data_IF_574628822060
#
_entry.id   IF_574628822060
#
_cell.length_a   1.000
_cell.length_b   1.000
_cell.length_c   1.000
_cell.angle_alpha   90.00
_cell.angle_beta   90.00
_cell.angle_gamma   90.00
#
_symmetry.space_group_name_H-M   'P 1'
#
loop_
_entity.id
_entity.type
_entity.pdbx_description
1 polymer ?
#
# COMPACT_ATOMS: atom_id res chain seq x y z
N UNK A 1 -23.91 10.26 -1.35
CA UNK A 1 -22.38 10.14 -1.18
C UNK A 1 -22.16 9.04 -0.21
N UNK A 2 -22.87 8.91 1.17
CA UNK A 2 -22.44 7.71 1.90
C UNK A 2 -22.37 6.39 1.64
N UNK A 3 -23.60 5.97 0.39
CA UNK A 3 -23.16 4.78 -0.08
C UNK A 3 -22.01 4.88 -1.01
N UNK A 4 -21.73 5.48 -1.71
CA UNK A 4 -20.01 5.51 -2.33
C UNK A 4 -19.19 5.65 -1.68
N UNK A 5 -19.18 6.21 -0.60
CA UNK A 5 -18.29 6.37 0.39
C UNK A 5 -18.09 5.01 1.13
N UNK A 6 -19.12 4.27 1.76
CA UNK A 6 -19.18 3.22 2.14
C UNK A 6 -18.43 2.07 1.04
N UNK A 7 -18.73 2.28 -0.28
CA UNK A 7 -17.96 0.94 -1.19
C UNK A 7 -16.98 1.53 -1.45
N UNK A 8 -16.30 2.59 -1.64
CA UNK A 8 -14.74 2.89 -1.61
C UNK A 8 -13.81 2.42 -0.73
N UNK A 9 -15.02 2.86 0.69
CA UNK A 9 -14.12 2.00 1.35
C UNK A 9 -13.80 0.33 1.61
N UNK A 10 -14.89 -0.54 1.58
CA UNK A 10 -15.00 -2.12 1.33
C UNK A 10 -13.80 -1.76 0.47
N UNK A 11 -13.96 -1.53 -0.87
CA UNK A 11 -12.95 -1.47 -1.99
C UNK A 11 -11.72 -1.35 -1.54
N UNK A 12 -11.25 -0.64 -0.81
CA UNK A 12 -9.53 0.01 -0.11
C UNK A 12 -9.35 -1.36 0.53
N UNK A 13 -10.17 -1.52 1.40
CA UNK A 13 -10.02 -2.43 2.27
C UNK A 13 -10.13 -3.93 1.81
N UNK A 14 -10.74 -4.25 0.89
CA UNK A 14 -10.46 -5.52 0.38
C UNK A 14 -9.57 -5.76 -0.76
N UNK A 15 -8.96 -4.68 -1.28
CA UNK A 15 -7.63 -4.91 -2.12
C UNK A 15 -6.39 -4.65 -1.58
N UNK A 16 -6.49 -3.78 -0.34
CA UNK A 16 -5.64 -4.12 0.87
C UNK A 16 -4.62 -5.33 1.22
N UNK A 17 -6.21 -6.12 1.46
CA UNK A 17 -5.74 -7.65 1.88
C UNK A 17 -5.31 -8.48 0.84
N UNK A 18 -5.72 -8.15 -0.21
CA UNK A 18 -5.13 -8.91 -1.65
C UNK A 18 -3.47 -8.81 -1.47
N UNK A 19 -3.69 -7.30 -1.84
CA UNK A 19 -2.17 -6.96 -1.52
C UNK A 19 -0.94 -7.62 -0.36
N UNK A 20 -1.64 -7.19 0.93
CA UNK A 20 -1.05 -8.07 2.00
C UNK A 20 -1.04 -9.50 1.72
N UNK A 21 -1.69 -10.23 1.09
CA UNK A 21 -1.40 -11.84 0.63
C UNK A 21 -0.22 -12.03 -0.07
N UNK A 22 -0.46 -11.34 -1.17
CA UNK A 22 0.89 -11.24 -2.10
C UNK A 22 2.12 -11.42 -1.02
N UNK A 23 2.69 -10.35 -0.06
CA UNK A 23 3.63 -10.35 0.63
C UNK A 23 3.77 -11.72 1.64
N UNK A 24 2.87 -11.94 2.52
CA UNK A 24 2.69 -12.70 3.00
C UNK A 24 3.11 -14.51 2.65
N UNK A 25 2.83 -14.42 1.15
CA UNK A 25 3.23 -15.40 0.36
C UNK A 25 4.49 -15.49 -0.09
N UNK A 26 4.94 -14.08 -0.20
CA UNK A 26 6.06 -14.22 -0.61
C UNK A 26 7.37 -14.17 0.27
N UNK A 27 6.97 -14.21 1.50
CA UNK A 27 7.80 -14.03 2.80
C UNK A 27 7.98 -15.79 2.91
N UNK A 28 6.64 -16.43 2.59
CA UNK A 28 6.89 -18.15 3.27
C UNK A 28 7.19 -19.07 1.84
N UNK A 29 7.20 -18.60 0.25
CA UNK A 29 7.93 -19.35 -0.54
C UNK A 29 9.17 -19.22 -0.80
N UNK A 30 9.84 -18.10 -0.38
CA UNK A 30 11.00 -17.65 0.23
C UNK A 30 11.81 -18.11 1.18
N UNK A 31 12.92 -19.24 0.88
CA UNK A 31 13.54 -19.95 2.00
C UNK A 31 13.59 -19.21 3.27
N UNK A 32 13.50 -19.25 4.51
CA UNK A 32 14.38 -18.29 5.70
C UNK A 32 15.69 -18.05 5.44
N UNK A 33 16.47 -19.22 4.94
CA UNK A 33 18.06 -18.89 5.10
C UNK A 33 18.24 -17.27 3.95
N UNK A 34 17.68 -17.15 3.37
CA UNK A 34 18.01 -16.15 1.89
C UNK A 34 17.34 -14.50 2.78
N UNK A 35 16.41 -14.60 4.03
CA UNK A 35 16.30 -13.66 4.99
C UNK A 35 17.56 -13.55 5.72
N UNK A 36 18.15 -14.29 6.22
CA UNK A 36 19.20 -14.06 6.97
C UNK A 36 20.67 -13.57 7.00
N UNK A 37 20.67 -12.58 6.08
CA UNK A 37 21.39 -11.62 5.91
C UNK A 37 20.74 -10.45 5.07
N UNK A 38 19.66 -9.56 5.15
CA UNK A 38 18.33 -8.49 4.79
C UNK A 38 18.66 -7.71 5.90
N UNK A 39 20.21 -6.88 6.52
CA UNK A 39 20.31 -6.00 7.53
C UNK A 39 19.90 -4.53 6.83
N UNK A 40 20.11 -4.50 5.45
CA UNK A 40 19.44 -2.91 5.24
C UNK A 40 18.69 -2.67 3.70
N UNK A 41 18.18 -1.96 3.45
CA UNK A 41 17.25 -1.67 1.93
C UNK A 41 18.00 -2.34 0.82
N UNK A 42 19.12 -1.95 0.71
CA UNK A 42 20.05 -1.96 -0.59
C UNK A 42 20.18 -3.78 -0.37
N UNK A 43 20.55 -4.73 0.52
CA UNK A 43 20.47 -6.13 0.38
C UNK A 43 19.11 -6.45 0.28
N UNK A 44 18.38 -6.01 0.36
CA UNK A 44 16.51 -6.27 0.03
C UNK A 44 16.10 -6.07 -1.41
N UNK A 45 17.11 -5.12 -1.91
CA UNK A 45 16.78 -4.50 -3.45
C UNK A 45 17.71 -5.46 -4.18
N UNK A 46 18.81 -6.00 -3.92
CA UNK A 46 19.72 -7.13 -4.69
C UNK A 46 18.89 -8.19 -4.29
N UNK A 47 18.43 -8.77 -3.50
CA UNK A 47 17.57 -9.46 -3.24
C UNK A 47 16.05 -10.09 -3.80
N UNK A 48 15.60 -9.31 -4.63
CA UNK A 48 14.39 -9.32 -4.86
C UNK A 48 14.79 -9.03 -6.35
N UNK A 49 15.89 -8.49 -7.14
CA UNK A 49 16.80 -8.41 -8.03
C UNK A 49 17.22 -9.74 -8.59
N UNK A 50 17.91 -10.68 -7.64
CA UNK A 50 18.63 -11.40 -7.58
C UNK A 50 17.48 -12.80 -7.91
N UNK A 51 16.50 -12.85 -6.90
CA UNK A 51 15.74 -13.72 -7.16
C UNK A 51 14.59 -13.48 -8.22
N UNK A 52 14.94 -12.71 -9.35
CA UNK A 52 14.04 -12.59 -10.56
C UNK A 52 12.59 -11.84 -10.30
N UNK A 53 12.17 -11.67 -9.38
CA UNK A 53 10.63 -11.28 -8.83
C UNK A 53 10.52 -9.40 -8.96
N UNK A 54 11.82 -8.86 -9.10
CA UNK A 54 11.75 -7.12 -8.96
C UNK A 54 10.64 -6.43 -10.33
N UNK A 55 10.39 -6.86 -11.66
CA UNK A 55 9.79 -6.76 -12.58
C UNK A 55 8.39 -6.87 -12.14
N UNK A 56 7.82 -8.48 -11.55
CA UNK A 56 6.68 -8.73 -11.23
C UNK A 56 5.71 -7.77 -10.06
N UNK A 57 7.23 -7.57 -9.16
CA UNK A 57 6.49 -6.61 -7.78
C UNK A 57 6.53 -5.26 -8.34
N UNK A 58 7.33 -4.60 -9.76
CA UNK A 58 6.62 -3.50 -10.30
C UNK A 58 5.59 -3.13 -10.73
N UNK A 59 5.40 -4.05 -11.67
CA UNK A 59 4.10 -4.25 -12.35
C UNK A 59 2.77 -4.90 -11.84
N UNK A 60 3.02 -5.25 -10.35
CA UNK A 60 2.23 -4.98 -9.30
C UNK A 60 1.56 -3.80 -8.59
N UNK A 61 2.35 -3.35 -8.68
CA UNK A 61 3.02 -1.78 -7.71
C UNK A 61 1.87 -0.99 -9.18
N UNK A 62 1.79 -0.77 -9.86
CA UNK A 62 1.22 -0.43 -11.04
C UNK A 62 0.27 -0.64 -11.23
N UNK A 63 -0.79 -1.95 -11.30
CA UNK A 63 -1.49 -2.37 -11.20
C UNK A 63 -2.36 -1.84 -10.30
N UNK A 64 -1.79 -1.62 -8.71
CA UNK A 64 -2.32 -0.69 -7.30
C UNK A 64 -2.78 0.40 -7.61
N UNK A 65 -1.65 1.32 -8.36
CA UNK A 65 -1.72 2.78 -8.31
C UNK A 65 -3.25 2.59 -10.05
N UNK A 66 -3.32 1.89 -10.64
CA UNK A 66 -4.30 2.01 -12.10
C UNK A 66 -5.40 1.69 -11.54
N UNK A 67 -5.84 0.21 -10.34
CA UNK A 67 -6.85 0.36 -9.42
C UNK A 67 -7.30 1.09 -8.63
N UNK A 68 -6.55 2.25 -8.54
CA UNK A 68 -6.81 3.05 -7.20
C UNK A 68 -7.41 4.50 -8.21
N UNK A 69 -6.81 4.71 -9.03
CA UNK A 69 -7.00 5.09 -9.95
C UNK A 69 -8.23 5.30 -10.60
N UNK A 70 -8.92 4.38 -11.11
CA UNK A 70 -9.92 3.62 -11.54
C UNK A 70 -11.12 3.91 -10.98
N UNK A 71 -11.11 3.26 -9.42
CA UNK A 71 -11.94 3.49 -8.13
C UNK A 71 -12.50 4.77 -7.82
N UNK A 72 -11.13 5.59 -7.67
CA UNK A 72 -11.24 7.21 -7.65
C UNK A 72 -12.24 7.89 -8.95
N UNK A 73 -12.24 7.67 -10.24
CA UNK A 73 -12.86 8.16 -10.93
C UNK A 73 -14.09 7.29 -11.40
N UNK A 74 -14.74 6.27 -11.33
CA UNK A 74 -15.94 5.89 -10.24
C UNK A 74 -16.34 6.59 -9.50
N UNK A 75 -15.91 7.14 -8.65
CA UNK A 75 -16.65 7.53 -7.26
C UNK A 75 -16.66 8.97 -7.03
N UNK A 76 -15.87 9.91 -8.26
CA UNK A 76 -16.44 11.28 -8.25
C UNK A 76 -17.33 11.66 -9.69
N UNK A 77 -18.57 12.73 -9.30
CA UNK A 77 -18.65 13.23 -10.77
C UNK A 77 -17.91 14.32 -11.60
N UNK A 78 -16.95 15.48 -10.31
CA UNK A 78 -16.22 16.41 -11.09
C UNK A 78 -14.83 15.95 -10.54
N UNK A 79 -13.41 16.57 -11.01
CA UNK A 79 -12.46 16.30 -10.64
C UNK A 79 -11.86 16.43 -9.20
N UNK A 80 -12.58 17.60 -8.62
CA UNK A 80 -12.35 17.63 -6.89
C UNK A 80 -12.69 16.41 -6.09
N UNK A 81 -14.15 15.79 -6.46
CA UNK A 81 -14.63 14.50 -6.14
C UNK A 81 -13.66 13.01 -6.70
N UNK A 82 -13.34 12.96 -7.66
CA UNK A 82 -12.37 12.05 -8.08
C UNK A 82 -11.34 11.71 -7.54
N UNK A 83 -10.64 13.80 -7.08
CA UNK A 83 -9.37 13.70 -6.51
C UNK A 83 -9.78 13.40 -4.66
N UNK A 84 -10.81 13.51 -3.97
CA UNK A 84 -10.55 13.36 -2.72
C UNK A 84 -10.86 11.78 -2.84
N UNK A 85 -11.78 10.99 -3.61
CA UNK A 85 -11.68 9.78 -3.70
C UNK A 85 -10.22 8.76 -3.60
N UNK A 86 -9.76 9.55 -4.31
CA UNK A 86 -8.69 8.78 -4.62
C UNK A 86 -7.61 8.46 -3.24
N UNK A 87 -7.75 9.68 -2.68
CA UNK A 87 -7.11 10.62 -0.68
C UNK A 87 -7.31 9.16 -0.31
N UNK A 88 -8.56 9.42 -0.53
CA UNK A 88 -9.24 8.34 0.68
C UNK A 88 -9.39 7.14 0.61
N UNK A 89 -9.57 6.62 -0.59
CA UNK A 89 -8.84 5.13 -1.40
C UNK A 89 -7.29 4.84 -0.63
N UNK A 90 -6.49 5.95 -0.97
CA UNK A 90 -5.29 5.31 -0.79
C UNK A 90 -4.97 5.68 0.20
N UNK A 91 -5.12 6.64 1.06
CA UNK A 91 -5.31 6.32 2.62
C UNK A 91 -5.67 5.13 3.43
N UNK A 92 -6.97 4.82 3.33
CA UNK A 92 -7.17 3.34 3.48
C UNK A 92 -6.53 2.20 3.12
N UNK A 93 -6.59 1.88 2.13
CA UNK A 93 -5.19 0.69 0.91
C UNK A 93 -4.42 0.58 2.26
N UNK A 94 -3.67 1.91 2.50
CA UNK A 94 -1.82 1.65 2.34
C UNK A 94 -2.00 1.62 4.03
N UNK A 95 -3.07 2.21 5.30
CA UNK A 95 -3.27 1.45 6.91
C UNK A 95 -3.69 -0.03 6.52
N UNK A 96 -4.82 -0.04 6.04
CA UNK A 96 -5.34 -1.54 6.46
C UNK A 96 -3.97 -2.58 5.52
N UNK A 97 -3.05 -2.51 4.64
CA UNK A 97 -2.13 -3.26 4.37
C UNK A 97 -1.23 -3.36 5.52
N UNK A 98 -1.04 -2.54 6.03
CA UNK A 98 -0.23 -3.27 7.40
C UNK A 98 -1.20 -3.41 8.28
N UNK A 99 -1.90 -3.41 8.39
CA UNK A 99 -3.11 -3.68 9.83
C UNK A 99 -3.34 -5.42 9.44
N UNK A 100 -3.56 -5.77 7.76
CA UNK A 100 -3.27 -7.35 7.35
C UNK A 100 -2.13 -7.88 7.52
N UNK A 101 -1.11 -7.14 7.16
CA UNK A 101 0.34 -7.77 7.13
C UNK A 101 0.93 -7.89 8.92
N UNK A 102 0.19 -7.17 10.01
CA UNK A 102 0.32 -6.90 11.53
C UNK A 102 -0.28 -8.83 12.32
N UNK A 103 -1.71 -8.59 11.28
CA UNK A 103 -2.37 -9.84 11.99
C UNK A 103 -1.55 -11.40 11.24
N UNK A 104 -0.98 -11.56 9.93
CA UNK A 104 -0.52 -12.87 9.51
C UNK A 104 0.91 -12.62 9.67
N UNK A 105 1.99 -11.81 9.94
CA UNK A 105 3.47 -11.69 10.15
C UNK A 105 3.46 -11.63 11.22
N UNK A 106 3.02 -10.73 12.11
CA UNK A 106 3.07 -10.11 13.48
C UNK A 106 4.11 -9.30 13.02
N UNK A 107 4.26 -8.22 11.77
CA UNK A 107 5.17 -7.37 11.35
C UNK A 107 3.94 -6.09 11.09
N UNK A 108 4.50 -4.91 10.85
CA UNK A 108 5.63 -4.27 11.87
C UNK A 108 5.43 -4.59 13.17
N UNK A 109 6.49 -4.93 13.90
CA UNK A 109 6.45 -4.71 15.51
C UNK A 109 6.49 -3.83 15.91
N UNK A 110 7.47 -2.69 15.43
CA UNK A 110 7.01 -0.89 15.92
C UNK A 110 6.83 0.13 14.17
N UNK A 111 6.46 1.09 14.67
CA UNK A 111 6.19 1.86 13.64
C UNK A 111 7.63 2.69 13.57
N UNK A 112 8.35 2.60 13.91
CA UNK A 112 9.54 2.78 13.49
C UNK A 112 10.82 1.92 12.42
N UNK A 113 10.47 0.67 12.11
CA UNK A 113 10.39 -0.34 11.46
C UNK A 113 10.76 -0.34 10.02
N UNK A 114 11.84 -0.04 9.09
CA UNK A 114 11.71 -0.04 8.07
C UNK A 114 11.01 -0.61 7.01
N UNK A 115 10.24 0.22 5.66
CA UNK A 115 9.96 -0.59 4.90
C UNK A 115 10.32 -0.12 3.49
N UNK A 116 9.74 -1.00 2.39
CA UNK A 116 9.90 -0.59 0.75
C UNK A 116 8.38 0.02 0.83
N UNK A 117 8.31 0.65 0.55
CA UNK A 117 6.72 1.46 0.48
C UNK A 117 6.42 0.93 -1.09
N UNK A 118 7.04 1.79 -2.42
CA UNK A 118 7.11 1.36 -3.50
C UNK A 118 8.28 1.32 -4.05
N UNK A 119 8.34 0.18 -5.18
CA UNK A 119 9.55 -0.05 -6.30
C UNK A 119 9.69 1.44 -7.34
N UNK A 120 8.35 1.76 -7.75
CA UNK A 120 8.48 2.33 -9.15
C UNK A 120 8.17 3.86 -8.72
N UNK A 121 8.79 4.81 -9.38
CA UNK A 121 9.86 4.72 -10.40
C UNK A 121 11.61 4.31 -9.86
N UNK A 122 11.54 4.70 -8.56
CA UNK A 122 12.52 3.91 -7.91
C UNK A 122 12.31 3.89 -6.57
N UNK A 123 13.24 2.57 -5.71
CA UNK A 123 12.84 2.31 -4.33
C UNK A 123 13.00 3.38 -3.15
N UNK A 124 11.12 3.32 -2.83
CA UNK A 124 11.24 4.36 -1.74
C UNK A 124 11.10 3.74 -0.30
N UNK A 125 12.30 4.08 0.76
CA UNK A 125 12.53 3.60 1.28
C UNK A 125 12.10 4.18 3.03
N UNK A 126 11.53 3.92 3.78
CA UNK A 126 11.05 5.04 4.74
C UNK A 126 10.54 3.83 6.26
N UNK A 127 10.54 4.46 7.30
CA UNK A 127 10.04 3.88 8.74
C UNK A 127 8.49 4.02 8.26
N UNK A 128 7.69 3.11 8.75
CA UNK A 128 5.89 2.37 8.46
C UNK A 128 5.67 3.45 9.17
N UNK A 129 5.96 4.43 10.10
CA UNK A 129 4.94 5.84 10.53
C UNK A 129 5.25 6.75 9.51
N UNK A 130 5.91 7.18 8.29
CA UNK A 130 5.76 7.84 7.32
C UNK A 130 4.57 7.34 7.00
N UNK A 131 4.18 6.51 5.65
CA UNK A 131 3.30 6.32 5.37
C UNK A 131 1.57 6.32 6.07
N UNK A 132 1.83 5.77 6.73
CA UNK A 132 0.81 6.22 8.03
C UNK A 132 0.58 7.77 8.50
N UNK A 133 1.28 8.40 8.73
CA UNK A 133 0.84 9.58 8.71
C UNK A 133 0.35 10.25 7.62
N UNK A 134 0.97 10.20 6.18
CA UNK A 134 0.67 10.59 5.48
C UNK A 134 -1.18 10.47 4.94
N UNK A 135 -0.95 8.79 5.41
CA UNK A 135 -2.63 8.28 4.87
C UNK A 135 -3.44 8.71 5.60
N UNK A 136 -3.16 9.11 6.56
CA UNK A 136 -4.15 9.83 7.72
C UNK A 136 -4.27 11.01 7.30
N UNK A 137 -3.31 12.03 6.77
CA UNK A 137 -3.49 13.41 6.28
C UNK A 137 -4.39 13.38 4.80
N UNK A 138 -4.18 12.38 4.08
CA UNK A 138 -4.69 12.29 2.71
C UNK A 138 -6.43 11.74 2.72
N UNK A 139 -6.57 11.06 3.89
CA UNK A 139 -8.08 10.83 4.13
C UNK A 139 -8.85 12.03 4.88
N UNK A 140 -8.47 12.67 5.91
CA UNK A 140 -8.43 14.09 6.54
C UNK A 140 -8.93 15.14 5.23
N UNK A 141 -7.79 14.84 3.89
CA UNK A 141 -8.19 16.09 3.58
C UNK A 141 -9.06 15.47 2.35
N UNK A 142 -9.33 14.33 1.86
CA UNK A 142 -9.71 13.96 1.37
C UNK A 142 -11.67 14.02 1.35
N UNK A 143 -11.98 13.91 2.73
CA UNK A 143 -13.33 14.33 3.57
C UNK A 143 -13.61 15.85 3.67
N UNK A 144 -12.42 16.67 3.93
CA UNK A 144 -13.27 17.94 3.84
C UNK A 144 -13.06 18.27 2.70
N UNK A 145 -12.36 18.15 1.43
CA UNK A 145 -12.94 18.05 0.18
C UNK A 145 -14.67 17.60 -0.44
N UNK A 146 -14.93 16.57 0.26
CA UNK A 146 -15.88 15.96 -0.36
C UNK A 146 -17.60 16.98 0.70
N UNK A 147 -16.73 17.91 1.89
CA UNK A 147 -17.73 18.30 2.34
C UNK A 147 -18.41 19.80 1.93
N UNK A 148 -17.37 19.94 1.16
CA UNK A 148 -17.17 21.48 0.56
C UNK A 148 -17.74 21.56 -0.65
#
# INVERSE_FOLDING_TARGET
MKKRILILVLFAVAMAYVEAMVVVYLRWLIPMPAWSGISTYKDLCHFIEDAGIMWSEQTREFATIVMLVCIAWLFGKNIRERAAGFLIAFGIWDIFYYVFLYLWLRWPQSLLEWDVLFLIPCPWVAPVILPVCISLIMITIGFYIIKR
#
